data_IF_973840678998
#
_entry.id   IF_973840678998
#
_cell.length_a   1.000
_cell.length_b   1.000
_cell.length_c   1.000
_cell.angle_alpha   90.00
_cell.angle_beta   90.00
_cell.angle_gamma   90.00
#
_symmetry.space_group_name_H-M   'P 1'
#
loop_
_entity.id
_entity.type
_entity.pdbx_description
1 polymer ?
#
# COMPACT_ATOMS: atom_id res chain seq x y z
N UNK A 1 26.11 -21.28 -12.69
CA UNK A 1 27.09 -21.45 -14.40
C UNK A 1 26.71 -20.50 -15.15
N UNK A 2 27.83 -19.28 -15.39
CA UNK A 2 27.46 -18.26 -16.81
C UNK A 2 27.11 -18.47 -18.15
N UNK A 3 27.12 -19.51 -18.53
CA UNK A 3 26.06 -19.96 -19.69
C UNK A 3 24.81 -19.95 -19.35
N UNK A 4 24.02 -20.47 -17.73
CA UNK A 4 22.75 -20.39 -17.84
C UNK A 4 22.46 -19.11 -17.28
N UNK A 5 23.04 -18.69 -16.42
CA UNK A 5 21.85 -17.14 -16.31
C UNK A 5 22.14 -15.67 -16.66
N UNK A 6 23.09 -16.21 -18.17
CA UNK A 6 23.24 -15.26 -19.30
C UNK A 6 21.89 -14.58 -19.84
N UNK A 7 21.01 -15.45 -19.64
CA UNK A 7 19.65 -15.49 -20.35
C UNK A 7 18.56 -14.83 -19.23
N UNK A 8 18.93 -15.20 -17.98
CA UNK A 8 18.01 -14.49 -17.03
C UNK A 8 18.23 -13.02 -16.99
N UNK A 9 19.63 -12.78 -16.93
CA UNK A 9 20.04 -11.15 -17.58
C UNK A 9 19.58 -10.72 -18.54
N UNK A 10 19.35 -11.13 -19.93
CA UNK A 10 18.71 -11.37 -20.67
C UNK A 10 17.42 -10.88 -20.50
N UNK A 11 16.55 -11.81 -20.10
CA UNK A 11 15.36 -11.04 -19.95
C UNK A 11 15.12 -10.12 -19.02
N UNK A 12 15.79 -9.82 -17.87
CA UNK A 12 16.05 -8.18 -16.95
C UNK A 12 16.74 -6.99 -17.97
N UNK A 13 17.20 -7.38 -18.99
CA UNK A 13 17.59 -6.22 -19.88
C UNK A 13 16.73 -6.02 -20.66
N UNK A 14 15.67 -6.74 -21.06
CA UNK A 14 14.56 -6.91 -22.24
C UNK A 14 13.58 -5.61 -21.01
N UNK A 15 13.28 -6.60 -19.78
CA UNK A 15 12.92 -5.27 -19.16
C UNK A 15 12.72 -4.01 -18.79
N UNK A 16 14.32 -3.93 -18.35
CA UNK A 16 14.56 -3.00 -18.07
C UNK A 16 14.32 -1.81 -19.28
N UNK A 17 14.72 -1.91 -20.44
CA UNK A 17 14.67 -1.10 -21.61
C UNK A 17 13.31 -1.62 -22.47
N UNK A 18 12.13 -1.86 -21.06
CA UNK A 18 10.79 -1.51 -21.90
C UNK A 18 9.81 -0.45 -20.99
N UNK A 19 8.62 -0.08 -21.29
CA UNK A 19 8.04 0.26 -20.46
C UNK A 19 6.49 -0.34 -20.92
N UNK A 20 5.48 -0.07 -20.02
CA UNK A 20 4.14 -0.18 -20.36
C UNK A 20 3.35 0.60 -21.13
N UNK A 21 2.81 0.65 -22.38
CA UNK A 21 2.47 1.33 -23.07
C UNK A 21 0.45 0.77 -22.44
N UNK A 22 0.02 2.04 -21.97
CA UNK A 22 -1.52 2.12 -21.81
C UNK A 22 -2.84 1.89 -23.35
N UNK A 23 -1.92 3.08 -24.33
CA UNK A 23 -2.72 2.60 -25.62
C UNK A 23 -2.37 1.46 -26.22
N UNK A 24 -1.06 0.92 -26.17
CA UNK A 24 -1.08 -0.24 -27.35
C UNK A 24 -1.28 -1.72 -26.60
N UNK A 25 -1.45 -1.54 -25.15
CA UNK A 25 -1.53 -2.32 -24.33
C UNK A 25 -0.69 -3.63 -24.39
N UNK A 26 0.60 -3.06 -24.26
CA UNK A 26 1.95 -3.82 -24.54
C UNK A 26 3.07 -3.14 -23.94
N UNK A 27 4.27 -4.21 -23.68
CA UNK A 27 4.93 -3.97 -23.57
C UNK A 27 5.80 -2.94 -24.68
N UNK A 28 6.29 -1.87 -24.82
CA UNK A 28 7.31 -1.48 -25.92
C UNK A 28 8.67 -0.91 -25.35
N UNK A 29 9.53 -0.76 -26.33
CA UNK A 29 10.85 -0.07 -26.36
C UNK A 29 10.99 1.06 -25.70
N UNK A 30 11.33 1.29 -24.19
CA UNK A 30 12.17 2.61 -23.79
C UNK A 30 12.55 3.99 -24.81
N UNK A 31 12.66 3.43 -25.70
CA UNK A 31 13.51 4.77 -26.98
C UNK A 31 12.19 5.17 -27.36
N UNK A 32 11.02 4.29 -27.43
CA UNK A 32 9.03 4.71 -27.81
C UNK A 32 8.94 6.02 -27.06
N UNK A 33 8.87 6.00 -25.95
CA UNK A 33 8.61 6.66 -24.45
C UNK A 33 9.27 7.85 -24.53
N UNK A 34 11.07 7.77 -24.78
CA UNK A 34 11.56 8.64 -24.83
C UNK A 34 11.30 9.44 -26.36
N UNK A 35 11.20 9.10 -27.15
CA UNK A 35 10.71 9.81 -28.68
C UNK A 35 9.31 10.56 -28.35
N UNK A 36 8.31 9.63 -28.00
CA UNK A 36 6.99 10.66 -27.53
C UNK A 36 7.21 11.80 -26.60
N UNK A 37 8.17 11.63 -25.45
CA UNK A 37 8.33 12.81 -24.47
C UNK A 37 9.11 14.15 -25.27
N UNK A 38 9.83 13.64 -26.41
CA UNK A 38 10.82 14.83 -27.29
C UNK A 38 9.49 15.52 -27.91
N UNK A 39 8.34 14.45 -28.41
CA UNK A 39 7.47 15.23 -29.04
C UNK A 39 6.32 16.12 -28.63
N UNK A 40 5.58 15.66 -27.63
CA UNK A 40 4.30 15.34 -27.02
C UNK A 40 4.81 16.12 -25.46
N UNK A 41 5.66 15.90 -24.89
CA UNK A 41 5.62 15.82 -23.71
C UNK A 41 5.17 14.56 -22.79
N UNK A 42 4.74 14.77 -21.58
CA UNK A 42 4.04 13.52 -20.89
C UNK A 42 2.65 13.90 -20.46
N UNK A 43 1.70 13.24 -20.87
CA UNK A 43 0.26 12.96 -20.14
C UNK A 43 0.37 11.61 -19.90
N UNK A 44 -0.51 11.81 -18.94
CA UNK A 44 -1.11 10.20 -17.88
C UNK A 44 -1.81 9.15 -18.65
N UNK A 45 -1.99 9.26 -20.17
CA UNK A 45 -2.85 8.33 -20.58
C UNK A 45 -2.24 7.65 -21.66
N UNK A 46 -0.73 7.92 -21.36
CA UNK A 46 0.38 7.37 -22.64
C UNK A 46 0.89 6.03 -22.14
N UNK A 47 1.14 5.85 -21.22
CA UNK A 47 2.01 5.08 -20.29
C UNK A 47 2.16 4.66 -18.79
N UNK A 48 2.27 3.44 -18.44
CA UNK A 48 1.69 3.08 -16.58
C UNK A 48 3.38 3.16 -16.07
N UNK A 49 2.90 4.04 -14.90
CA UNK A 49 3.50 4.18 -13.52
C UNK A 49 2.83 3.88 -12.48
N UNK A 50 3.66 3.11 -11.46
CA UNK A 50 3.14 3.01 -9.82
C UNK A 50 3.67 4.32 -9.47
N UNK A 51 4.61 5.48 -9.51
CA UNK A 51 4.80 6.25 -9.33
C UNK A 51 4.05 7.39 -9.26
N UNK A 52 3.72 8.48 -8.91
CA UNK A 52 3.01 10.17 -9.67
C UNK A 52 4.15 10.41 -10.12
N UNK A 53 3.61 10.79 -11.11
CA UNK A 53 4.78 11.99 -12.30
C UNK A 53 3.56 13.12 -12.14
N UNK A 54 4.22 14.15 -12.45
CA UNK A 54 3.70 15.37 -12.90
C UNK A 54 3.72 15.50 -14.06
N UNK A 55 2.64 15.93 -15.00
CA UNK A 55 2.71 16.15 -16.28
C UNK A 55 3.52 17.19 -16.62
N UNK A 56 4.52 17.12 -17.67
CA UNK A 56 5.44 17.71 -18.31
C UNK A 56 5.25 18.50 -20.23
N UNK A 57 6.28 19.11 -20.44
CA UNK A 57 5.78 19.61 -21.94
C UNK A 57 7.59 19.03 -22.38
N UNK A 58 7.31 19.10 -24.08
CA UNK A 58 8.73 18.70 -24.64
C UNK A 58 9.61 19.37 -24.33
N UNK A 59 9.27 20.75 -24.16
CA UNK A 59 10.15 21.69 -23.58
C UNK A 59 11.15 21.54 -22.58
N UNK A 60 10.32 21.26 -21.84
CA UNK A 60 10.62 21.10 -20.08
C UNK A 60 11.69 19.95 -20.07
N UNK A 61 11.41 18.46 -20.96
CA UNK A 61 11.91 17.53 -21.34
C UNK A 61 13.13 17.48 -21.74
N UNK A 62 13.13 18.13 -22.96
CA UNK A 62 14.81 19.17 -23.75
C UNK A 62 15.83 19.74 -22.39
N UNK A 63 14.59 20.12 -21.51
CA UNK A 63 15.92 21.14 -20.59
C UNK A 63 16.25 19.99 -19.40
N UNK A 64 15.52 19.07 -18.91
CA UNK A 64 15.99 18.20 -18.30
C UNK A 64 17.36 18.12 -18.19
N UNK A 65 18.20 17.76 -17.73
CA UNK A 65 19.70 16.68 -17.12
C UNK A 65 19.62 15.45 -17.54
N UNK A 66 20.34 14.61 -17.74
CA UNK A 66 20.65 13.21 -17.94
C UNK A 66 19.90 12.17 -16.82
N UNK A 67 20.29 12.95 -15.36
CA UNK A 67 20.26 12.31 -14.33
C UNK A 67 18.48 12.50 -14.07
N UNK A 68 18.05 14.17 -14.32
CA UNK A 68 16.12 14.22 -14.15
C UNK A 68 15.79 13.36 -15.33
N UNK A 69 16.22 13.02 -16.57
CA UNK A 69 15.52 11.90 -17.51
C UNK A 69 15.60 10.68 -17.25
N UNK A 70 16.75 10.33 -16.66
CA UNK A 70 17.21 9.08 -16.21
C UNK A 70 16.20 8.60 -15.07
N UNK A 71 16.01 9.79 -13.94
CA UNK A 71 15.14 9.72 -12.55
C UNK A 71 13.33 9.65 -13.52
N UNK A 72 13.32 10.12 -14.41
CA UNK A 72 11.87 9.89 -14.67
C UNK A 72 11.80 8.10 -15.25
N UNK A 73 12.30 8.29 -16.67
CA UNK A 73 12.31 6.89 -17.16
C UNK A 73 12.70 5.84 -16.15
N UNK A 74 13.34 5.36 -14.80
CA UNK A 74 12.98 4.94 -13.77
C UNK A 74 11.37 4.76 -13.54
N UNK A 75 10.60 5.58 -13.67
CA UNK A 75 9.29 5.35 -13.01
C UNK A 75 8.27 4.50 -13.84
N UNK A 76 8.63 4.40 -15.25
CA UNK A 76 8.01 3.79 -16.38
C UNK A 76 8.58 2.52 -16.25
N UNK A 77 10.24 2.28 -16.66
CA UNK A 77 10.63 1.15 -16.62
C UNK A 77 9.94 -0.13 -16.32
N UNK A 78 9.59 -1.46 -16.66
CA UNK A 78 9.35 -2.87 -16.28
C UNK A 78 10.11 -3.20 -15.05
N UNK A 79 11.57 -2.82 -15.03
CA UNK A 79 12.49 -3.42 -14.28
C UNK A 79 12.94 -2.31 -13.77
N UNK A 80 12.58 -1.78 -12.24
CA UNK A 80 13.25 -0.46 -11.47
C UNK A 80 14.13 -0.57 -10.28
N UNK A 81 15.09 -0.03 -10.00
CA UNK A 81 15.36 0.47 -8.62
C UNK A 81 14.40 0.49 -7.54
N UNK A 82 14.99 0.45 -6.50
CA UNK A 82 13.57 1.27 -5.37
C UNK A 82 13.70 0.90 -4.07
N UNK A 83 13.69 1.55 -3.18
CA UNK A 83 14.16 1.56 -2.39
C UNK A 83 13.12 0.53 -0.93
N UNK A 84 13.11 -0.47 -0.68
CA UNK A 84 12.31 -1.72 0.12
C UNK A 84 12.43 -1.99 1.40
N UNK A 85 11.61 -2.20 2.11
CA UNK A 85 12.11 -3.52 3.68
C UNK A 85 12.41 -4.46 3.39
N UNK A 86 13.45 -4.95 3.41
CA UNK A 86 13.47 -6.90 3.08
C UNK A 86 14.31 -7.26 4.62
N UNK A 87 14.14 -8.49 4.42
CA UNK A 87 14.62 -9.26 5.65
C UNK A 87 15.94 -9.40 5.45
N UNK A 88 16.76 -8.93 6.15
CA UNK A 88 17.88 -9.01 6.18
C UNK A 88 18.69 -10.00 6.54
N UNK A 89 19.42 -11.44 6.71
CA UNK A 89 20.24 -12.05 7.72
C UNK A 89 21.79 -11.72 7.78
N UNK A 90 21.85 -11.38 9.02
CA UNK A 90 23.70 -10.73 8.63
C UNK A 90 24.84 -11.66 8.51
N UNK A 91 24.33 -12.95 9.08
CA UNK A 91 24.85 -14.45 8.88
C UNK A 91 25.56 -15.02 8.12
N UNK A 92 24.18 -15.13 6.94
CA UNK A 92 24.20 -15.48 5.93
C UNK A 92 24.06 -14.06 4.67
N UNK A 93 24.89 -13.15 5.70
CA UNK A 93 25.27 -11.97 3.99
C UNK A 93 24.14 -11.89 3.20
N UNK A 94 22.62 -12.01 3.32
CA UNK A 94 21.77 -11.92 2.24
C UNK A 94 20.36 -11.36 2.81
N UNK A 95 19.73 -11.43 1.42
CA UNK A 95 18.24 -10.86 2.05
C UNK A 95 17.72 -12.35 1.79
N UNK A 96 16.41 -12.56 2.26
CA UNK A 96 15.52 -13.87 2.51
C UNK A 96 14.49 -13.47 1.82
N UNK A 97 13.32 -14.19 1.43
CA UNK A 97 12.34 -14.32 1.39
C UNK A 97 11.23 -14.71 2.58
N UNK A 98 9.68 -13.97 2.62
CA UNK A 98 9.24 -14.33 3.56
C UNK A 98 9.21 -16.08 3.72
N UNK A 99 9.10 -16.66 3.23
CA UNK A 99 9.03 -18.39 3.38
C UNK A 99 10.31 -18.87 4.31
N UNK A 100 11.26 -17.87 3.86
CA UNK A 100 12.49 -17.83 4.13
C UNK A 100 12.94 -18.09 5.79
N UNK A 101 11.84 -17.46 6.21
CA UNK A 101 11.93 -16.75 7.64
C UNK A 101 10.50 -16.90 8.73
N UNK A 102 11.04 -18.13 9.86
CA UNK A 102 10.11 -18.75 10.48
C UNK A 102 10.61 -17.79 12.42
N UNK A 103 9.54 -17.36 12.86
CA UNK A 103 9.50 -16.39 14.45
C UNK A 103 10.85 -15.71 14.44
N UNK A 104 11.08 -14.77 13.75
CA UNK A 104 12.10 -13.65 13.24
C UNK A 104 13.52 -14.53 13.24
N UNK A 105 13.67 -15.98 12.81
CA UNK A 105 14.70 -16.74 12.26
C UNK A 105 15.11 -17.15 10.97
N UNK A 106 15.70 -17.12 10.15
CA UNK A 106 16.00 -17.94 8.91
C UNK A 106 16.15 -19.39 9.09
N UNK A 107 15.53 -19.92 7.91
CA UNK A 107 14.80 -21.32 8.03
C UNK A 107 16.35 -22.37 7.57
N UNK A 108 17.32 -21.62 7.50
CA UNK A 108 18.60 -22.36 6.74
C UNK A 108 19.47 -21.80 8.25
N UNK A 109 19.72 -22.58 9.03
CA UNK A 109 21.14 -21.69 10.35
C UNK A 109 20.18 -21.45 11.42
N UNK A 110 19.26 -21.04 11.51
CA UNK A 110 18.59 -20.30 12.68
C UNK A 110 19.24 -19.32 13.06
N UNK A 111 19.25 -18.24 12.17
CA UNK A 111 20.18 -16.88 12.43
C UNK A 111 19.32 -15.74 12.88
N UNK A 112 19.23 -14.84 13.42
CA UNK A 112 18.80 -13.75 13.64
C UNK A 112 18.02 -13.01 12.21
N UNK A 113 16.74 -12.77 11.87
CA UNK A 113 16.38 -11.43 11.00
C UNK A 113 16.15 -10.24 10.99
N UNK A 114 16.41 -9.77 10.57
CA UNK A 114 16.44 -7.68 10.97
C UNK A 114 15.31 -7.34 9.64
N UNK A 115 14.99 -6.49 9.69
CA UNK A 115 14.32 -5.55 8.90
C UNK A 115 14.66 -4.50 8.41
N UNK A 116 15.15 -4.34 7.13
CA UNK A 116 16.16 -3.09 6.68
C UNK A 116 15.81 -2.75 5.24
N UNK A 117 15.69 -0.92 5.51
CA UNK A 117 15.76 -0.57 4.07
C UNK A 117 16.42 -1.20 3.18
N UNK A 118 16.69 -1.74 2.27
CA UNK A 118 17.11 -1.64 0.95
C UNK A 118 17.20 -1.19 -0.65
N UNK A 119 18.03 -0.57 -1.44
CA UNK A 119 17.91 -0.79 -2.79
C UNK A 119 17.82 -1.97 -3.28
N UNK A 120 16.54 -2.57 -4.40
CA UNK A 120 16.35 -3.66 -4.56
C UNK A 120 15.60 -3.44 -5.93
N UNK A 121 16.21 -4.53 -7.04
CA UNK A 121 15.68 -4.70 -8.07
C UNK A 121 13.89 -5.06 -7.94
N UNK A 122 13.04 -4.46 -8.39
CA UNK A 122 11.54 -4.60 -8.51
C UNK A 122 10.90 -4.72 -10.24
N UNK A 123 9.83 -5.77 -10.17
CA UNK A 123 9.23 -6.13 -11.42
C UNK A 123 8.13 -5.33 -11.25
N UNK A 124 8.09 -4.19 -12.25
CA UNK A 124 6.35 -3.74 -12.44
C UNK A 124 5.11 -4.68 -13.06
N UNK A 125 5.32 -5.57 -12.27
CA UNK A 125 3.81 -6.15 -12.79
C UNK A 125 2.29 -5.85 -12.37
N UNK A 126 2.14 -4.96 -11.84
CA UNK A 126 0.77 -3.86 -11.38
C UNK A 126 0.77 -3.27 -12.83
N UNK A 127 1.46 -3.32 -13.74
CA UNK A 127 1.36 -2.78 -14.94
C UNK A 127 0.35 -3.74 -15.81
N UNK A 128 0.60 -5.07 -15.78
CA UNK A 128 -0.54 -5.64 -16.38
C UNK A 128 -1.73 -6.41 -15.64
N UNK A 129 -1.80 -5.97 -14.63
CA UNK A 129 -2.85 -6.43 -13.89
C UNK A 129 -4.31 -6.63 -14.25
N UNK A 130 -4.46 -5.34 -15.08
CA UNK A 130 -5.93 -4.88 -15.63
C UNK A 130 -5.96 -5.88 -17.00
N UNK A 131 -5.14 -5.86 -17.79
CA UNK A 131 -4.94 -7.25 -18.76
C UNK A 131 -5.22 -8.64 -18.39
N UNK A 132 -4.44 -8.77 -16.97
CA UNK A 132 -4.43 -9.91 -16.24
C UNK A 132 -5.80 -10.35 -16.31
N UNK A 133 -6.72 -9.29 -15.89
CA UNK A 133 -7.70 -9.93 -15.49
C UNK A 133 -9.10 -9.80 -16.60
N UNK A 134 -8.71 -9.51 -17.57
CA UNK A 134 -9.51 -8.86 -18.86
C UNK A 134 -9.29 -10.36 -19.47
N UNK A 135 -7.89 -11.23 -19.70
CA UNK A 135 -7.45 -12.33 -20.34
C UNK A 135 -8.07 -12.97 -19.39
N UNK A 136 -8.49 -12.86 -18.41
CA UNK A 136 -9.13 -14.86 -17.86
C UNK A 136 -10.53 -15.03 -18.43
N UNK A 137 -11.16 -14.06 -19.14
CA UNK A 137 -12.09 -14.43 -20.05
C UNK A 137 -11.95 -15.10 -21.42
N UNK A 138 -10.75 -15.03 -21.89
CA UNK A 138 -10.13 -15.24 -23.17
C UNK A 138 -9.89 -16.79 -22.90
N UNK A 139 -9.81 -17.38 -21.64
CA UNK A 139 -9.20 -18.74 -21.25
C UNK A 139 -10.06 -19.70 -21.00
N UNK A 140 -10.37 -20.84 -21.44
CA UNK A 140 -10.83 -21.84 -21.11
C UNK A 140 -10.37 -22.77 -19.95
N UNK A 141 -10.82 -21.98 -18.54
CA UNK A 141 -10.20 -22.09 -17.13
C UNK A 141 -11.76 -22.91 -16.32
N UNK A 142 -11.58 -23.33 -15.59
CA UNK A 142 -12.92 -23.83 -15.02
C UNK A 142 -13.38 -22.22 -14.12
N UNK A 143 -14.55 -22.01 -13.51
CA UNK A 143 -14.53 -21.10 -12.96
C UNK A 143 -14.02 -20.47 -11.68
N UNK A 144 -13.77 -21.36 -10.76
CA UNK A 144 -13.19 -21.35 -9.38
C UNK A 144 -11.97 -21.16 -9.21
N UNK A 145 -10.91 -21.46 -10.77
CA UNK A 145 -9.77 -21.28 -11.14
C UNK A 145 -9.65 -19.45 -11.02
N UNK A 146 -10.83 -19.34 -12.37
CA UNK A 146 -10.91 -18.15 -12.51
C UNK A 146 -11.23 -17.01 -11.35
N UNK A 147 -11.89 -17.26 -10.85
CA UNK A 147 -12.41 -16.53 -9.21
C UNK A 147 -10.83 -16.34 -8.33
N UNK A 148 -10.33 -17.63 -7.82
CA UNK A 148 -8.97 -17.24 -7.22
C UNK A 148 -8.19 -16.07 -7.92
N UNK A 149 -7.94 -16.32 -9.45
CA UNK A 149 -7.04 -15.82 -10.19
C UNK A 149 -7.47 -14.17 -9.79
N UNK A 150 -8.87 -13.94 -10.01
CA UNK A 150 -9.71 -12.96 -9.84
C UNK A 150 -8.78 -11.93 -8.48
N UNK A 151 -9.30 -12.77 -7.27
CA UNK A 151 -9.24 -12.62 -5.92
C UNK A 151 -7.68 -12.20 -5.53
N UNK A 152 -6.48 -13.37 -6.58
CA UNK A 152 -5.59 -13.16 -5.98
C UNK A 152 -4.97 -11.22 -6.40
N UNK A 153 -5.32 -10.97 -7.69
CA UNK A 153 -5.49 -9.57 -8.62
C UNK A 153 -5.75 -8.60 -7.62
N UNK A 154 -6.90 -8.75 -7.32
CA UNK A 154 -7.29 -7.98 -5.69
C UNK A 154 -7.99 -6.53 -6.85
N UNK A 155 -8.25 -6.41 -7.53
CA UNK A 155 -8.91 -5.03 -8.39
C UNK A 155 -9.88 -4.15 -6.94
N UNK A 156 -9.58 -3.60 -6.75
CA UNK A 156 -10.68 -2.58 -5.96
C UNK A 156 -10.38 -1.04 -5.95
N UNK A 157 -12.43 -0.89 -6.19
CA UNK A 157 -12.13 0.54 -6.71
C UNK A 157 -12.82 1.29 -5.46
N UNK A 158 -12.49 2.60 -4.86
CA UNK A 158 -12.38 3.16 -3.61
C UNK A 158 -12.21 4.33 -3.85
N UNK A 159 -12.18 5.19 -3.20
CA UNK A 159 -12.07 6.73 -2.86
C UNK A 159 -11.10 7.35 -1.77
N UNK A 160 -10.35 7.78 -2.18
CA UNK A 160 -9.20 8.91 -1.29
C UNK A 160 -9.72 9.62 -0.68
N UNK A 161 -9.92 9.83 0.92
CA UNK A 161 -10.45 11.03 1.72
C UNK A 161 -9.18 11.74 2.38
N UNK A 162 -8.99 12.57 2.44
CA UNK A 162 -8.09 13.73 3.38
C UNK A 162 -8.73 14.23 4.39
N UNK A 163 -8.31 13.70 5.70
CA UNK A 163 -8.71 14.37 6.75
C UNK A 163 -7.43 15.28 7.16
N UNK A 164 -7.50 16.66 7.56
CA UNK A 164 -7.26 17.64 8.46
C UNK A 164 -6.70 17.39 8.95
N UNK A 165 -5.81 17.45 9.63
CA UNK A 165 -5.07 17.42 11.63
C UNK A 165 -5.13 18.75 11.50
N UNK A 166 -5.99 18.45 13.08
CA UNK A 166 -6.41 19.89 13.67
C UNK A 166 -5.06 20.52 13.95
N UNK A 167 -5.34 22.08 14.22
CA UNK A 167 -4.08 22.58 14.79
C UNK A 167 -2.57 22.60 13.94
N UNK A 168 -2.64 21.65 12.41
CA UNK A 168 -1.53 21.36 12.04
C UNK A 168 -1.47 22.38 10.47
N UNK A 169 -1.61 23.45 10.22
CA UNK A 169 -1.70 24.30 8.98
C UNK A 169 -1.17 23.46 7.60
N UNK A 170 -1.79 22.76 6.68
CA UNK A 170 -1.05 22.04 5.64
C UNK A 170 -0.73 20.65 5.76
N UNK A 171 -1.13 19.99 6.85
CA UNK A 171 -1.19 18.57 6.86
C UNK A 171 -2.45 18.04 7.07
N UNK A 172 -2.58 16.65 6.21
CA UNK A 172 -3.45 15.78 6.25
C UNK A 172 -3.21 14.47 6.11
N UNK A 173 -4.13 13.32 6.88
CA UNK A 173 -4.08 11.96 6.38
C UNK A 173 -4.93 11.59 5.53
N UNK A 174 -4.41 10.96 3.94
CA UNK A 174 -4.95 10.09 3.15
C UNK A 174 -5.60 9.05 3.32
N UNK A 175 -6.96 8.56 3.40
CA UNK A 175 -7.37 7.50 3.67
C UNK A 175 -7.99 6.70 2.35
N UNK A 176 -7.68 5.67 2.11
CA UNK A 176 -8.38 4.77 0.91
C UNK A 176 -9.07 3.69 1.36
N UNK A 177 -10.51 4.49 1.31
CA UNK A 177 -11.53 3.14 1.36
C UNK A 177 -12.23 2.73 0.08
N UNK A 178 -13.30 1.78 -0.15
CA UNK A 178 -14.19 1.25 -0.85
C UNK A 178 -15.61 1.48 -0.30
N UNK A 179 -15.50 1.78 1.09
CA UNK A 179 -16.81 2.26 1.24
C UNK A 179 -16.77 3.83 1.76
N UNK A 180 -16.91 4.62 1.23
CA UNK A 180 -16.77 6.28 0.86
C UNK A 180 -18.52 6.28 1.51
N UNK A 181 -19.41 5.72 1.38
CA UNK A 181 -20.55 6.04 1.53
C UNK A 181 -20.64 5.98 3.19
N UNK A 182 -19.94 5.45 4.12
CA UNK A 182 -20.03 5.36 5.74
C UNK A 182 -19.38 6.33 5.88
N UNK A 183 -18.62 7.12 5.61
CA UNK A 183 -17.75 8.38 5.69
C UNK A 183 -18.43 9.29 7.41
N UNK A 184 -20.26 9.00 7.46
CA UNK A 184 -20.74 9.73 8.49
C UNK A 184 -20.63 8.85 10.11
N UNK A 185 -20.08 7.71 9.56
CA UNK A 185 -19.90 6.79 10.83
C UNK A 185 -18.94 6.61 10.91
N UNK A 186 -17.49 8.05 10.90
CA UNK A 186 -16.53 7.73 11.26
C UNK A 186 -16.17 8.44 12.60
N UNK A 187 -15.80 7.98 12.92
CA UNK A 187 -15.43 8.00 14.84
C UNK A 187 -14.23 8.50 15.46
N UNK A 188 -13.32 7.95 14.24
CA UNK A 188 -11.92 7.78 14.68
C UNK A 188 -11.55 7.25 13.27
N UNK A 189 -9.82 7.84 13.77
CA UNK A 189 -8.51 7.16 12.78
C UNK A 189 -7.39 6.36 13.32
N UNK A 190 -7.69 5.42 12.89
CA UNK A 190 -5.96 4.53 12.77
C UNK A 190 -5.05 4.47 11.80
N UNK A 191 -3.96 4.92 12.48
CA UNK A 191 -2.41 4.97 11.46
C UNK A 191 -1.83 3.18 11.75
N UNK A 192 -1.08 3.15 11.03
CA UNK A 192 -0.06 1.74 11.06
C UNK A 192 1.04 2.19 11.84
N UNK A 193 1.67 1.61 12.60
CA UNK A 193 2.94 2.04 13.41
C UNK A 193 4.18 2.70 12.42
N UNK A 194 4.57 2.35 11.30
CA UNK A 194 4.47 2.49 10.68
C UNK A 194 4.39 3.69 9.37
N UNK A 195 3.65 4.37 9.47
CA UNK A 195 3.26 5.69 8.94
C UNK A 195 3.90 7.05 8.99
N UNK A 196 4.44 7.49 7.83
CA UNK A 196 5.60 8.69 7.91
C UNK A 196 4.87 9.79 8.46
N UNK A 197 3.63 10.01 8.95
CA UNK A 197 2.96 11.05 9.85
C UNK A 197 3.60 10.97 11.32
N UNK A 198 3.64 9.56 11.63
CA UNK A 198 4.16 9.38 13.09
C UNK A 198 5.40 9.77 12.77
N UNK A 199 6.32 9.84 13.04
CA UNK A 199 7.73 10.30 12.51
C UNK A 199 7.85 11.70 12.82
N UNK A 200 6.84 12.89 12.34
CA UNK A 200 6.46 14.17 12.62
C UNK A 200 6.07 14.26 14.01
N UNK A 201 5.17 13.58 14.66
CA UNK A 201 4.56 13.92 15.65
C UNK A 201 4.65 13.03 16.50
N UNK A 202 6.11 12.00 16.70
CA UNK A 202 6.53 11.34 18.67
C UNK A 202 6.79 11.69 19.11
N UNK A 203 6.66 13.27 19.97
CA UNK A 203 7.03 13.76 20.98
C UNK A 203 6.36 13.27 22.25
N UNK A 204 5.78 12.46 21.81
CA UNK A 204 5.53 11.50 23.20
C UNK A 204 5.68 10.23 23.78
N UNK A 205 6.18 10.19 25.07
CA UNK A 205 7.36 8.97 25.42
C UNK A 205 6.31 7.37 25.30
N UNK A 206 5.19 7.62 25.52
CA UNK A 206 4.13 6.36 25.65
C UNK A 206 4.06 6.04 23.77
N UNK A 207 3.49 7.01 23.32
CA UNK A 207 3.48 6.77 21.36
C UNK A 207 4.52 6.15 20.93
N UNK A 208 5.71 6.76 21.42
CA UNK A 208 7.42 6.17 20.70
C UNK A 208 7.29 4.71 21.53
N UNK A 209 6.82 4.12 22.65
CA UNK A 209 7.17 3.03 23.19
C UNK A 209 6.38 2.16 22.65
N UNK A 210 4.91 2.37 22.07
CA UNK A 210 4.11 1.62 21.44
C UNK A 210 4.54 1.17 20.47
N UNK A 211 4.99 2.12 19.04
CA UNK A 211 5.67 2.10 18.01
C UNK A 211 6.64 1.24 17.95
N UNK A 212 7.83 1.26 18.72
CA UNK A 212 8.73 0.13 19.16
C UNK A 212 8.44 -1.29 19.31
N UNK A 213 7.53 -1.28 20.23
CA UNK A 213 6.37 -2.61 20.16
C UNK A 213 6.16 -3.00 19.00
N UNK A 214 5.24 -2.30 18.47
CA UNK A 214 4.44 -2.94 17.24
C UNK A 214 5.85 -3.41 16.10
N UNK A 215 6.70 -2.53 15.70
CA UNK A 215 7.85 -2.80 14.47
C UNK A 215 8.39 -3.25 14.88
N UNK A 216 8.43 -4.68 16.01
CA UNK A 216 9.65 -5.73 16.97
C UNK A 216 8.39 -7.50 16.32
N UNK A 217 7.28 -6.83 15.76
CA UNK A 217 6.24 -8.01 15.40
C UNK A 217 6.40 -8.10 14.15
N UNK A 218 6.09 -9.39 13.85
CA UNK A 218 6.26 -9.52 12.09
C UNK A 218 4.70 -8.92 11.89
N UNK A 219 3.82 -8.64 10.14
CA UNK A 219 2.70 -8.68 10.13
C UNK A 219 2.12 -10.08 9.65
N UNK A 220 2.88 -11.11 9.84
CA UNK A 220 2.08 -12.28 10.41
C UNK A 220 1.26 -12.37 11.89
N UNK A 221 2.77 -12.18 12.40
CA UNK A 221 2.20 -12.04 13.97
C UNK A 221 0.78 -11.21 14.06
N UNK A 222 0.80 -10.30 13.81
CA UNK A 222 0.05 -9.00 13.55
C UNK A 222 -1.19 -9.06 13.54
N UNK A 223 -1.44 -10.00 12.28
CA UNK A 223 -2.60 -10.76 11.63
C UNK A 223 -3.30 -11.74 12.04
N UNK A 224 -2.20 -12.15 13.06
CA UNK A 224 -2.78 -13.82 13.45
C UNK A 224 -3.20 -13.40 14.96
N UNK A 225 -2.97 -11.91 15.90
CA UNK A 225 -3.09 -11.36 16.97
C UNK A 225 -4.70 -11.45 17.20
N UNK A 226 -5.32 -11.80 18.26
CA UNK A 226 -6.46 -11.59 18.51
C UNK A 226 -6.47 -10.38 19.66
N UNK A 227 -5.56 -10.33 19.82
CA UNK A 227 -5.51 -8.63 20.93
C UNK A 227 -5.33 -7.45 20.37
N UNK A 228 -6.42 -6.62 20.84
CA UNK A 228 -6.83 -5.34 20.26
C UNK A 228 -5.78 -4.31 20.99
N UNK A 229 -4.82 -3.89 20.27
CA UNK A 229 -4.11 -2.87 21.15
C UNK A 229 -3.68 -1.59 20.50
N UNK A 230 -3.43 -0.30 20.71
CA UNK A 230 -3.42 1.13 20.20
C UNK A 230 -2.81 1.72 21.26
N UNK A 231 -2.61 2.55 20.85
CA UNK A 231 -2.53 4.18 21.55
C UNK A 231 -2.86 5.23 20.62
N UNK A 232 -3.33 5.99 21.81
CA UNK A 232 -3.81 7.53 21.22
C UNK A 232 -2.48 8.40 20.82
N UNK A 233 -2.59 9.11 19.45
CA UNK A 233 -1.57 9.79 19.33
C UNK A 233 -1.37 11.37 20.08
N UNK A 234 -2.90 11.46 20.58
CA UNK A 234 -2.67 13.43 21.68
C UNK A 234 -3.29 13.96 20.04
N UNK A 235 -3.77 13.31 19.28
CA UNK A 235 -4.07 14.17 17.70
C UNK A 235 -5.35 14.10 17.67
N UNK A 236 -5.66 15.02 16.89
CA UNK A 236 -7.08 15.00 16.42
C UNK A 236 -7.15 15.31 14.64
N UNK A 237 -7.54 14.97 14.37
CA UNK A 237 -8.12 15.26 12.47
C UNK A 237 -9.94 15.82 12.61
N UNK A 238 -9.66 16.72 11.27
CA UNK A 238 -11.07 17.04 11.19
C UNK A 238 -11.91 16.42 10.25
N UNK A 239 -13.25 15.95 10.48
CA UNK A 239 -13.89 15.37 9.71
C UNK A 239 -14.55 16.10 8.40
N UNK A 240 -14.00 15.84 7.18
CA UNK A 240 -13.89 16.49 6.00
C UNK A 240 -15.44 16.77 5.47
N UNK A 241 -16.55 16.63 6.28
CA UNK A 241 -17.91 16.94 5.59
C UNK A 241 -18.36 17.54 6.80
N UNK A 242 -18.25 17.06 8.45
CA UNK A 242 -18.98 17.93 9.38
C UNK A 242 -17.76 18.78 10.39
N UNK A 243 -16.95 18.64 10.02
CA UNK A 243 -15.67 19.62 10.12
C UNK A 243 -15.85 19.68 12.28
N UNK A 244 -16.16 18.06 12.63
CA UNK A 244 -15.88 17.94 13.73
C UNK A 244 -14.54 16.88 13.99
N UNK A 245 -14.19 17.34 15.37
CA UNK A 245 -13.01 16.24 15.96
C UNK A 245 -13.03 15.21 16.13
N UNK A 246 -12.16 14.43 15.45
CA UNK A 246 -11.92 13.02 15.54
C UNK A 246 -10.85 12.57 15.89
N UNK A 247 -10.31 11.87 17.04
CA UNK A 247 -9.19 11.52 17.41
C UNK A 247 -8.56 10.34 16.45
N UNK A 248 -7.12 10.73 16.32
CA UNK A 248 -6.29 9.31 15.86
C UNK A 248 -5.22 8.46 16.52
N UNK A 249 -5.78 7.66 16.28
CA UNK A 249 -4.82 6.46 17.20
C UNK A 249 -3.96 5.87 16.17
N UNK A 250 -2.95 5.11 16.86
CA UNK A 250 -1.87 4.30 16.33
C UNK A 250 -2.05 2.95 16.51
N UNK A 251 -2.54 1.59 15.99
CA UNK A 251 -2.82 0.27 16.40
C UNK A 251 -1.99 -0.86 14.90
N UNK A 252 -1.40 -2.06 15.74
CA UNK A 252 -0.84 -2.57 14.87
C UNK A 252 -1.82 -3.78 14.12
N UNK A 253 -3.14 -3.82 13.98
CA UNK A 253 -3.97 -4.24 13.25
C UNK A 253 -3.96 -3.30 11.82
N UNK A 254 -3.84 -2.13 11.30
CA UNK A 254 -3.47 -1.31 10.53
C UNK A 254 -2.10 -2.11 9.71
N UNK A 255 -1.91 -2.12 8.63
CA UNK A 255 -0.69 -2.63 8.29
C UNK A 255 0.10 -1.18 6.93
N UNK A 256 1.06 -1.26 6.94
CA UNK A 256 1.44 0.08 6.07
C UNK A 256 1.37 -0.23 4.32
N UNK A 257 0.71 -1.50 4.12
CA UNK A 257 1.27 -1.62 2.93
C UNK A 257 -0.39 -2.06 2.77
N UNK A 258 -1.30 -2.00 3.03
CA UNK A 258 -2.82 -1.81 3.00
C UNK A 258 -3.42 -0.35 3.10
N UNK A 259 -3.59 0.10 1.70
CA UNK A 259 -4.14 1.36 1.40
C UNK A 259 -3.60 2.42 1.22
N UNK A 260 -3.30 3.59 2.30
CA UNK A 260 -2.03 4.42 2.71
C UNK A 260 -1.58 4.00 4.15
N UNK A 261 -1.97 3.08 4.74
CA UNK A 261 -1.45 2.93 5.98
C UNK A 261 -2.61 3.25 6.90
N UNK A 262 -2.89 4.57 6.58
CA UNK A 262 -4.14 4.78 7.65
C UNK A 262 -5.68 4.08 7.14
N UNK A 263 -6.43 4.44 8.29
CA UNK A 263 -8.15 3.69 8.05
C UNK A 263 -9.31 4.93 8.72
N UNK A 264 -10.11 4.99 8.13
CA UNK A 264 -11.34 5.73 8.41
C UNK A 264 -12.20 4.71 9.40
N UNK A 265 -11.99 4.92 10.99
CA UNK A 265 -12.93 3.41 11.40
C UNK A 265 -14.42 3.83 11.50
N UNK A 266 -14.95 2.99 11.38
CA UNK A 266 -16.64 2.47 11.38
C UNK A 266 -17.01 1.92 12.01
N UNK A 267 -17.17 1.89 13.15
CA UNK A 267 -17.49 1.23 14.33
C UNK A 267 -19.13 0.22 14.39
N UNK A 268 -19.59 1.09 13.87
CA UNK A 268 -21.15 0.62 13.19
C UNK A 268 -21.11 -0.41 12.71
N UNK A 269 -20.17 -0.23 11.09
CA UNK A 269 -19.90 -1.66 10.25
C UNK A 269 -18.99 -2.50 10.05
N UNK A 270 -17.79 -2.28 10.91
CA UNK A 270 -17.09 -2.97 11.02
C UNK A 270 -16.41 -3.83 12.11
N UNK A 271 -16.24 -4.61 12.30
CA UNK A 271 -16.07 -5.87 13.22
C UNK A 271 -14.78 -5.34 14.27
N UNK A 272 -14.57 -5.16 13.58
CA UNK A 272 -12.49 -4.71 14.41
C UNK A 272 -12.59 -3.36 14.87
N UNK A 273 -13.52 -2.27 14.36
CA UNK A 273 -13.29 -1.04 14.84
C UNK A 273 -14.50 -0.94 15.50
N UNK A 274 -15.45 -1.82 15.29
CA UNK A 274 -16.53 -2.12 16.98
C UNK A 274 -15.33 -2.02 18.42
N UNK A 275 -14.73 -3.53 17.97
CA UNK A 275 -14.48 -4.09 19.21
C UNK A 275 -13.29 -3.05 19.68
N UNK A 276 -12.47 -2.16 18.91
CA UNK A 276 -11.35 -1.17 19.07
C UNK A 276 -12.20 -0.27 19.48
N UNK A 277 -13.25 0.42 19.32
CA UNK A 277 -14.12 1.13 19.64
C UNK A 277 -14.17 1.06 21.11
N UNK A 278 -14.88 0.03 21.33
CA UNK A 278 -15.07 -0.80 22.66
C UNK A 278 -14.27 -0.87 23.52
N UNK A 279 -13.10 -0.96 23.36
CA UNK A 279 -12.12 -1.31 24.33
C UNK A 279 -11.28 -0.46 24.60
N UNK A 280 -11.55 0.79 23.64
CA UNK A 280 -11.07 2.23 24.12
C UNK A 280 -12.07 3.31 24.66
N UNK A 281 -13.30 2.76 25.00
CA UNK A 281 -14.68 3.67 25.41
C UNK A 281 -14.65 5.02 24.26
N UNK A 282 -14.54 4.22 22.78
CA UNK A 282 -14.70 5.22 21.98
C UNK A 282 -16.36 5.56 21.49
N UNK A 283 -16.53 6.67 20.69
CA UNK A 283 -17.81 6.77 19.88
C UNK A 283 -18.31 5.67 18.97
N UNK A 284 -19.59 5.27 19.21
CA UNK A 284 -19.97 4.16 18.03
C UNK A 284 -21.50 5.04 17.42
N UNK A 285 -20.99 5.38 16.22
CA UNK A 285 -21.88 6.22 15.93
C UNK A 285 -23.02 5.61 15.00
N UNK A 286 -23.96 4.92 15.28
CA UNK A 286 -25.18 3.81 13.80
C UNK A 286 -25.84 5.07 12.84
N UNK A 287 -25.23 4.66 11.76
CA UNK A 287 -25.80 4.96 10.18
C UNK A 287 -26.70 4.62 9.69
N UNK A 288 -26.61 3.27 10.34
CA UNK A 288 -27.90 2.29 9.52
C UNK A 288 -29.38 2.16 10.36
N UNK A 289 -30.56 2.91 9.29
CA UNK A 289 -31.66 2.73 9.46
C UNK A 289 -32.16 1.30 9.93
N UNK A 290 -32.97 1.22 11.23
CA UNK A 290 -33.59 0.33 11.39
C UNK A 290 -32.80 -0.78 11.94
N UNK A 291 -31.22 -0.75 12.61
CA UNK A 291 -30.44 -1.86 12.91
C UNK A 291 -29.93 -0.95 14.11
N UNK A 292 -30.22 -1.72 15.18
CA UNK A 292 -28.96 -1.21 16.17
C UNK A 292 -27.76 -2.32 16.38
N UNK A 293 -27.21 -1.29 16.80
CA UNK A 293 -25.43 -1.40 16.75
C UNK A 293 -24.93 -3.01 17.24
N UNK A 294 -25.83 -3.26 18.40
CA UNK A 294 -25.22 -3.99 18.96
C UNK A 294 -25.57 -5.80 18.27
N UNK A 295 -26.81 -5.28 17.51
CA UNK A 295 -26.93 -6.68 16.49
C UNK A 295 -26.52 -6.55 15.42
N UNK A 296 -25.53 -5.60 14.84
CA UNK A 296 -24.71 -6.07 13.57
C UNK A 296 -23.61 -7.71 13.40
N UNK A 297 -23.51 -7.92 14.70
CA UNK A 297 -22.36 -9.27 14.67
C UNK A 297 -22.74 -10.07 13.43
N UNK A 298 -24.06 -9.99 12.71
CA UNK A 298 -25.01 -11.01 12.16
C UNK A 298 -24.77 -10.41 10.83
N UNK A 299 -24.69 -9.11 9.92
CA UNK A 299 -24.94 -8.71 9.24
C UNK A 299 -23.59 -8.40 8.33
N UNK A 300 -22.32 -9.26 8.82
CA UNK A 300 -20.86 -9.60 7.89
C UNK A 300 -21.89 -9.33 6.68
N UNK A 301 -21.80 -8.18 5.78
CA UNK A 301 -21.47 -8.49 4.38
C UNK A 301 -20.40 -9.16 4.17
N UNK A 302 -20.20 -10.32 3.56
CA UNK A 302 -19.22 -11.07 3.10
C UNK A 302 -18.05 -10.27 2.82
N UNK A 303 -17.19 -9.56 3.37
CA UNK A 303 -15.72 -9.20 2.67
C UNK A 303 -15.26 -10.43 2.63
N UNK A 304 -15.62 -11.50 1.87
CA UNK A 304 -15.01 -12.91 1.37
C UNK A 304 -13.28 -12.21 1.03
N UNK A 305 -12.60 -12.10 2.25
CA UNK A 305 -11.22 -11.74 2.27
C UNK A 305 -10.66 -13.38 2.79
N UNK A 306 -10.46 -14.15 1.88
CA UNK A 306 -9.93 -15.46 1.70
C UNK A 306 -8.68 -15.30 1.57
#
# INVERSE_FOLDING_TARGET
>A
DSSFYRWTQWIFRRLYDSFYSIKEDKAMSISHLIDEFKLNGFSKDFAFSSSKIYPFTNIEWMNFSDSEKENILQKFRLAFLTETTVNWCEELGTVLANDEVKDGFSERGGYPVIKRKMKQWALRITAYSNRLLEDLNKIDWPSSIKEIQKNWIGKSTGASIFFKIDEKDNASIEVYTTRPDTIFGVTFLVLSPEHPIIEEFIESKHVSAYVKECRQKTEIERKKSKLITGVFSDMYALHPITNKKIPIWISDYVLIDYGTGAIMAVPCGDQRDWSFANKFDLEIKNIFEGVNTVSYTHLTLPTTYH
#
